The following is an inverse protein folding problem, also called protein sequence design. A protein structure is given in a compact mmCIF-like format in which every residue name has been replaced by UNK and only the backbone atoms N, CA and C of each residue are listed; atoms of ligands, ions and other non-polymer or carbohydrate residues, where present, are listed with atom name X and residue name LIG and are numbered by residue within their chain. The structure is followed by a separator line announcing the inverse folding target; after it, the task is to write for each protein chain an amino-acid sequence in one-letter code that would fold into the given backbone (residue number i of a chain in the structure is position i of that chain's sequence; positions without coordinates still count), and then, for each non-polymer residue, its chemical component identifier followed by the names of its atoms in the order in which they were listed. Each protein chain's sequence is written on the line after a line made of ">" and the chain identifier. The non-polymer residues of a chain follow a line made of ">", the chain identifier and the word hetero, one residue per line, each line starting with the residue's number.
data_IF_725235572560
#
_entry.id   IF_725235572560
#
_cell.length_a   1.000
_cell.length_b   1.000
_cell.length_c   1.000
_cell.angle_alpha   90.00
_cell.angle_beta   90.00
_cell.angle_gamma   90.00
#
_symmetry.space_group_name_H-M   'P 1'
#
loop_
_entity.id
_entity.type
_entity.pdbx_description
1 polymer ?
#
# COMPACT_ATOMS: atom_id res chain seq x y z
N UNK A 1 9.65 -17.59 12.24
CA UNK A 1 8.50 -17.27 11.48
C UNK A 1 7.93 -17.51 10.15
N UNK A 2 7.24 -19.10 9.82
CA UNK A 2 6.78 -19.31 8.61
C UNK A 2 5.71 -18.40 8.03
N UNK A 3 6.21 -17.78 6.95
CA UNK A 3 5.34 -16.37 6.11
C UNK A 3 4.13 -17.33 5.84
N UNK A 4 2.85 -17.26 6.53
CA UNK A 4 1.88 -18.20 5.88
C UNK A 4 1.27 -17.46 4.79
N UNK A 5 1.15 -17.96 3.64
CA UNK A 5 0.51 -17.41 2.24
C UNK A 5 -0.93 -16.76 2.43
N UNK A 6 -0.58 -15.45 2.66
CA UNK A 6 -2.23 -14.90 2.21
C UNK A 6 -2.95 -14.84 0.88
N UNK A 7 -3.99 -15.43 0.67
CA UNK A 7 -4.53 -15.99 -0.18
C UNK A 7 -4.95 -14.97 -1.46
N UNK A 8 -5.37 -13.38 -0.75
CA UNK A 8 -5.32 -12.33 -1.28
C UNK A 8 -4.35 -11.84 -2.49
N UNK A 9 -2.96 -11.70 -1.79
CA UNK A 9 -1.80 -11.64 -2.96
C UNK A 9 -2.19 -12.38 -3.48
N UNK A 10 -1.74 -13.76 -3.27
CA UNK A 10 -1.56 -15.00 -4.67
C UNK A 10 -2.85 -14.58 -5.98
N UNK A 11 -3.87 -14.41 -5.41
CA UNK A 11 -5.09 -14.04 -5.87
C UNK A 11 -4.47 -12.78 -7.22
N UNK A 12 -4.07 -11.32 -6.67
CA UNK A 12 -3.57 -10.93 -7.13
C UNK A 12 -2.14 -10.55 -8.11
N UNK A 13 -1.35 -11.28 -7.87
CA UNK A 13 -0.23 -12.18 -8.34
C UNK A 13 -0.74 -12.49 -9.79
N UNK A 14 -1.52 -13.70 -9.26
CA UNK A 14 -2.53 -13.98 -10.44
C UNK A 14 -3.03 -13.78 -11.47
N UNK A 15 -3.80 -12.67 -11.19
CA UNK A 15 -4.61 -11.53 -12.03
C UNK A 15 -3.38 -10.60 -12.36
N UNK A 16 -2.18 -10.04 -11.90
CA UNK A 16 -1.25 -9.95 -12.84
C UNK A 16 -0.97 -10.45 -13.91
N UNK A 17 -0.62 -11.57 -13.61
CA UNK A 17 0.09 -12.61 -14.74
C UNK A 17 -0.93 -13.03 -15.94
N UNK A 18 -2.29 -13.22 -15.65
CA UNK A 18 -3.70 -13.20 -16.87
C UNK A 18 -3.63 -12.09 -17.41
N UNK A 19 -3.02 -10.45 -16.50
CA UNK A 19 -3.34 -9.64 -17.74
C UNK A 19 -2.08 -9.69 -18.54
N UNK A 20 -0.71 -10.26 -17.96
CA UNK A 20 0.49 -9.74 -18.90
C UNK A 20 0.23 -10.93 -20.10
N UNK A 21 -0.35 -12.08 -19.87
CA UNK A 21 -0.69 -13.24 -20.81
C UNK A 21 -1.60 -12.42 -21.60
N UNK A 22 -2.32 -12.30 -21.41
CA UNK A 22 -3.24 -11.52 -22.06
C UNK A 22 -3.62 -10.49 -23.09
N UNK A 23 -3.08 -9.30 -22.43
CA UNK A 23 -1.79 -8.66 -23.30
C UNK A 23 -0.95 -8.92 -24.11
N UNK A 24 -0.02 -10.09 -24.39
CA UNK A 24 0.78 -10.63 -25.16
C UNK A 24 0.00 -11.16 -26.61
N UNK A 25 -0.93 -11.82 -26.08
CA UNK A 25 -1.87 -12.38 -26.86
C UNK A 25 -2.93 -11.86 -27.77
N UNK A 26 -3.33 -10.91 -27.05
CA UNK A 26 -4.01 -9.77 -27.83
C UNK A 26 -3.12 -9.32 -29.00
N UNK A 27 -1.95 -8.24 -28.19
CA UNK A 27 -0.82 -7.77 -29.07
C UNK A 27 -0.56 -8.71 -30.23
N UNK A 28 -0.28 -10.22 -29.90
CA UNK A 28 0.25 -10.75 -30.89
C UNK A 28 -0.71 -11.22 -32.00
N UNK A 29 -1.74 -11.56 -31.56
CA UNK A 29 -2.93 -11.43 -32.60
C UNK A 29 -3.59 -10.56 -33.54
N UNK A 30 -3.34 -9.32 -32.85
CA UNK A 30 -3.76 -7.99 -33.30
C UNK A 30 -2.56 -7.94 -34.79
N UNK A 31 -1.51 -8.19 -34.69
CA UNK A 31 -0.47 -7.69 -35.65
C UNK A 31 -0.12 -9.12 -36.83
N UNK A 32 -1.13 -9.89 -36.19
CA UNK A 32 -0.99 -11.02 -37.19
C UNK A 32 0.27 -12.04 -37.28
N UNK A 33 1.13 -11.71 -36.21
CA UNK A 33 2.21 -12.64 -35.78
C UNK A 33 2.00 -14.22 -36.12
N UNK A 34 3.51 -14.67 -36.66
CA UNK A 34 3.57 -16.15 -37.22
C UNK A 34 2.88 -17.22 -35.64
N UNK A 35 2.98 -18.35 -35.70
CA UNK A 35 2.51 -19.25 -34.47
C UNK A 35 3.94 -19.60 -33.67
N UNK A 36 5.05 -19.39 -34.38
CA UNK A 36 6.34 -19.40 -33.75
C UNK A 36 6.73 -18.30 -32.93
N UNK A 37 6.19 -16.99 -34.01
CA UNK A 37 6.67 -16.07 -32.55
C UNK A 37 5.83 -15.85 -31.81
N UNK A 38 4.64 -16.25 -31.85
CA UNK A 38 3.37 -16.12 -30.92
C UNK A 38 4.34 -17.10 -29.41
N UNK A 39 4.84 -18.08 -29.87
CA UNK A 39 5.31 -18.85 -28.79
C UNK A 39 6.42 -18.07 -28.08
N UNK A 40 7.57 -17.64 -28.56
CA UNK A 40 8.64 -16.64 -27.97
C UNK A 40 7.82 -15.72 -27.53
N UNK A 41 7.13 -14.84 -28.03
CA UNK A 41 6.66 -14.02 -27.09
C UNK A 41 5.55 -14.63 -25.66
N UNK A 42 5.09 -15.61 -25.75
CA UNK A 42 4.73 -16.36 -24.54
C UNK A 42 6.08 -16.60 -23.65
N UNK A 43 7.10 -17.19 -24.12
CA UNK A 43 8.07 -17.50 -23.58
C UNK A 43 8.82 -16.77 -22.63
N UNK A 44 8.85 -15.14 -23.41
CA UNK A 44 8.99 -13.95 -23.20
C UNK A 44 8.31 -13.42 -21.69
N UNK A 45 6.93 -13.41 -21.75
CA UNK A 45 5.61 -13.43 -20.91
C UNK A 45 5.65 -14.01 -19.52
N UNK A 46 6.08 -15.51 -19.96
CA UNK A 46 6.57 -16.12 -18.78
C UNK A 46 8.02 -16.24 -17.64
N UNK A 47 8.90 -15.93 -18.37
CA UNK A 47 9.84 -15.20 -18.02
C UNK A 47 9.53 -14.14 -16.70
N UNK A 48 9.39 -13.31 -17.35
CA UNK A 48 9.01 -12.03 -16.95
C UNK A 48 7.93 -12.23 -15.63
N UNK A 49 7.04 -13.12 -15.84
CA UNK A 49 6.47 -13.50 -14.81
C UNK A 49 6.75 -13.56 -13.54
N UNK A 50 7.77 -14.67 -14.24
CA UNK A 50 8.35 -14.77 -12.95
C UNK A 50 9.34 -14.84 -12.29
N UNK A 51 10.05 -13.46 -13.03
CA UNK A 51 11.19 -12.29 -12.43
C UNK A 51 10.21 -11.26 -11.66
N UNK A 52 9.08 -10.97 -12.08
CA UNK A 52 8.26 -9.90 -12.06
C UNK A 52 7.31 -10.28 -10.25
N UNK A 53 6.85 -11.69 -10.13
CA UNK A 53 6.56 -11.96 -9.09
C UNK A 53 7.82 -12.14 -7.51
N UNK A 54 8.98 -12.53 -8.23
CA UNK A 54 10.32 -12.47 -7.27
C UNK A 54 10.26 -11.21 -6.80
N UNK A 55 10.39 -10.25 -7.49
CA UNK A 55 10.71 -8.73 -7.32
C UNK A 55 9.60 -8.35 -6.45
N UNK A 56 8.22 -9.03 -6.86
CA UNK A 56 7.56 -8.29 -5.59
C UNK A 56 7.18 -8.30 -4.49
N UNK A 57 7.92 -9.65 -4.19
CA UNK A 57 8.10 -10.46 -3.28
C UNK A 57 9.01 -9.86 -2.39
N UNK A 58 10.26 -9.69 -3.19
CA UNK A 58 11.67 -8.88 -2.46
C UNK A 58 11.67 -7.42 -2.24
N UNK A 59 10.19 -6.71 -3.03
CA UNK A 59 10.38 -5.11 -2.81
C UNK A 59 9.37 -4.93 -1.65
N UNK A 60 8.72 -5.76 -1.40
CA UNK A 60 7.54 -6.00 -0.38
C UNK A 60 8.57 -6.21 1.17
N UNK A 61 9.03 -7.20 1.27
CA UNK A 61 9.85 -7.55 1.77
C UNK A 61 11.16 -6.12 2.54
N UNK A 62 11.34 -5.52 2.05
CA UNK A 62 12.30 -4.54 1.88
C UNK A 62 11.36 -2.95 2.56
N UNK A 63 9.91 -3.04 2.52
CA UNK A 63 8.65 -2.15 2.82
C UNK A 63 8.78 -1.12 1.97
N UNK A 64 9.59 -0.91 0.83
CA UNK A 64 9.35 -0.41 -0.23
C UNK A 64 7.83 0.09 -1.07
N UNK A 65 6.98 -0.69 -1.04
CA UNK A 65 5.78 -0.63 -1.47
C UNK A 65 4.93 -0.49 -0.39
N UNK A 66 4.44 0.86 -0.56
CA UNK A 66 3.69 1.88 0.53
C UNK A 66 3.90 2.05 1.45
N UNK A 67 5.24 1.55 1.92
CA UNK A 67 5.39 1.70 3.69
C UNK A 67 4.73 0.53 4.27
N UNK A 68 4.42 -0.58 4.09
CA UNK A 68 3.53 -1.65 4.42
C UNK A 68 3.91 -3.02 4.06
N UNK A 69 4.55 -3.63 4.58
CA UNK A 69 4.40 -5.39 4.49
C UNK A 69 3.22 -5.78 4.21
N UNK A 70 2.39 -5.70 4.32
CA UNK A 70 1.06 -6.54 4.39
C UNK A 70 0.52 -6.26 2.61
N UNK A 71 0.76 -5.26 1.82
CA UNK A 71 0.02 -5.03 0.57
C UNK A 71 -0.41 -5.96 0.20
N UNK A 72 -1.38 -5.83 -0.89
CA UNK A 72 -2.79 -6.60 -1.10
C UNK A 72 -2.20 -6.57 -3.10
N UNK A 73 -1.06 -5.79 -3.22
CA UNK A 73 -0.93 -5.59 -4.73
C UNK A 73 -1.71 -5.33 -5.42
N UNK A 74 -3.44 -4.88 -5.21
CA UNK A 74 -4.32 -5.05 -5.66
C UNK A 74 -4.13 -3.43 -6.95
N UNK A 75 -3.41 -2.56 -6.66
CA UNK A 75 -3.35 -1.02 -6.99
C UNK A 75 -2.29 -1.18 -7.76
N UNK A 76 -1.24 -1.85 -7.72
CA UNK A 76 0.34 -2.20 -8.97
C UNK A 76 -0.81 -3.44 -9.93
N UNK A 77 -1.89 -4.10 -9.63
CA UNK A 77 -3.12 -4.71 -10.63
C UNK A 77 -3.24 -3.66 -11.04
N UNK A 78 -4.44 -2.58 -10.46
CA UNK A 78 -5.25 -1.53 -11.67
C UNK A 78 -3.90 -0.88 -12.55
N UNK A 79 -2.58 -0.41 -11.83
CA UNK A 79 -1.74 0.36 -12.61
C UNK A 79 -0.98 -0.43 -13.72
N UNK A 80 -0.96 -1.49 -13.88
CA UNK A 80 -0.53 -2.68 -14.42
C UNK A 80 -2.07 -2.63 -15.53
N UNK A 81 -2.62 -3.33 -14.92
CA UNK A 81 -4.08 -3.43 -16.16
C UNK A 81 -4.18 -1.90 -17.27
N UNK A 82 -3.97 -1.05 -16.28
CA UNK A 82 -3.95 0.21 -17.05
C UNK A 82 -2.67 0.64 -18.67
N UNK A 83 -1.87 0.48 -17.54
CA UNK A 83 -0.51 0.57 -18.88
C UNK A 83 -0.68 -0.65 -19.55
N UNK A 84 -1.18 -2.11 -19.81
CA UNK A 84 -1.62 -2.84 -20.99
C UNK A 84 -3.03 -2.74 -21.90
N UNK A 85 -3.85 -2.15 -21.06
CA UNK A 85 -4.99 -0.87 -22.02
C UNK A 85 -3.85 -0.07 -22.75
N UNK A 86 -3.22 0.52 -22.32
CA UNK A 86 -2.89 1.57 -22.99
C UNK A 86 -1.65 1.21 -24.43
N UNK A 87 -1.25 -0.05 -23.75
CA UNK A 87 -0.16 -0.20 -24.49
C UNK A 87 -0.91 -0.67 -25.59
N UNK A 88 -1.79 -1.75 -25.47
CA UNK A 88 -2.93 -2.34 -26.99
C UNK A 88 -3.59 -0.74 -27.33
N UNK A 89 -3.38 0.26 -27.55
CA UNK A 89 -4.29 1.46 -28.03
C UNK A 89 -2.91 1.95 -28.73
N UNK A 90 -1.77 1.74 -28.18
CA UNK A 90 -0.68 1.93 -28.36
C UNK A 90 0.03 1.05 -30.07
N UNK A 91 -0.85 -0.09 -30.21
CA UNK A 91 -0.75 -0.57 -31.01
C UNK A 91 -0.70 -0.12 -32.73
N UNK A 92 -2.27 0.73 -32.29
CA UNK A 92 -3.09 1.21 -33.32
C UNK A 92 -1.97 2.77 -33.99
N UNK A 93 -1.06 3.16 -32.87
CA UNK A 93 -0.55 4.96 -33.83
C UNK A 93 0.91 4.22 -34.35
N UNK A 94 1.13 4.92 -35.31
CA UNK A 94 2.18 4.50 -36.43
C UNK A 94 3.59 4.79 -36.12
N UNK A 95 4.35 3.93 -36.84
CA UNK A 95 6.08 4.07 -36.17
C UNK A 95 6.09 5.30 -35.46
N UNK A 96 7.36 5.11 -34.58
CA UNK A 96 7.66 6.57 -33.86
C UNK A 96 7.11 7.17 -32.90
N UNK A 97 5.59 7.50 -33.20
CA UNK A 97 4.52 7.68 -32.57
C UNK A 97 4.08 7.05 -30.91
N UNK A 98 4.65 5.81 -31.36
CA UNK A 98 3.59 5.77 -29.44
C UNK A 98 4.02 6.63 -28.30
N UNK A 99 3.48 7.37 -27.50
CA UNK A 99 3.57 7.97 -26.34
C UNK A 99 3.86 6.76 -25.24
N UNK A 100 5.08 5.87 -25.21
CA UNK A 100 5.57 4.61 -24.05
C UNK A 100 6.32 5.31 -23.01
N UNK A 101 6.11 6.97 -23.00
CA UNK A 101 6.83 7.40 -22.19
C UNK A 101 5.61 7.59 -20.63
N UNK A 102 4.43 7.27 -21.44
CA UNK A 102 3.65 7.08 -20.19
C UNK A 102 3.74 6.30 -19.31
N UNK A 103 3.95 4.98 -19.78
CA UNK A 103 4.15 3.76 -18.83
C UNK A 103 4.76 3.83 -18.09
N UNK A 104 6.36 4.71 -17.96
CA UNK A 104 6.85 4.60 -16.48
C UNK A 104 6.30 5.79 -15.61
N UNK A 105 5.64 6.71 -15.90
CA UNK A 105 5.10 7.98 -15.09
C UNK A 105 3.79 7.16 -14.62
N UNK A 106 3.23 5.90 -15.40
CA UNK A 106 2.21 5.48 -14.44
C UNK A 106 2.22 4.46 -13.02
N UNK A 107 3.32 3.75 -13.92
CA UNK A 107 3.59 2.27 -13.11
C UNK A 107 5.07 3.44 -11.80
N UNK A 108 5.52 3.97 -11.80
CA UNK A 108 6.18 4.98 -10.72
C UNK A 108 4.94 5.70 -9.88
N UNK A 109 4.29 5.87 -10.40
CA UNK A 109 2.69 6.77 -9.46
C UNK A 109 2.48 5.50 -8.56
N UNK A 110 1.72 4.25 -9.01
CA UNK A 110 1.45 3.04 -8.16
C UNK A 110 2.34 2.50 -7.56
N UNK A 111 3.52 2.06 -8.34
CA UNK A 111 4.40 0.92 -7.47
C UNK A 111 5.73 1.20 -7.27
N UNK A 112 6.46 1.16 -7.18
CA UNK A 112 8.18 1.13 -6.41
C UNK A 112 8.60 1.47 -7.90
N UNK A 113 9.92 2.34 -7.96
CA UNK A 113 10.57 2.66 -8.98
C UNK A 113 11.14 1.35 -9.55
N UNK A 114 11.88 0.26 -8.92
CA UNK A 114 12.24 -1.06 -9.37
C UNK A 114 11.07 -1.47 -10.06
N UNK A 115 9.77 -1.81 -10.10
CA UNK A 115 8.38 -2.44 -10.86
C UNK A 115 8.38 -0.91 -11.71
N UNK A 116 8.08 -0.41 -11.64
CA UNK A 116 8.07 0.61 -13.11
C UNK A 116 9.18 0.19 -14.31
N UNK A 117 9.82 0.43 -13.59
CA UNK A 117 11.19 0.46 -14.75
C UNK A 117 10.86 -1.07 -15.26
N UNK A 118 10.49 -2.21 -14.67
CA UNK A 118 10.63 -3.73 -15.15
C UNK A 118 9.20 -4.19 -15.88
N UNK A 119 7.92 -3.49 -15.46
CA UNK A 119 6.95 -3.24 -16.36
C UNK A 119 6.77 -2.56 -17.44
N UNK A 120 7.25 -1.55 -17.55
CA UNK A 120 7.35 -0.52 -18.90
C UNK A 120 7.94 -1.03 -20.01
N UNK A 121 9.47 -1.63 -19.53
CA UNK A 121 10.33 -2.21 -20.36
C UNK A 121 9.60 -3.76 -20.97
N UNK A 122 8.75 -4.36 -20.60
CA UNK A 122 8.08 -5.70 -20.63
C UNK A 122 7.66 -5.32 -21.50
N UNK A 123 6.46 -4.21 -21.48
CA UNK A 123 5.09 -3.52 -22.50
C UNK A 123 5.78 -3.12 -23.73
N UNK A 124 6.89 -2.31 -23.25
CA UNK A 124 7.32 -1.67 -24.29
C UNK A 124 8.31 -3.17 -25.20
N UNK A 125 8.72 -3.76 -25.10
CA UNK A 125 9.14 -5.20 -25.87
C UNK A 125 8.12 -5.54 -26.62
N UNK A 126 7.23 -5.83 -26.06
CA UNK A 126 5.95 -6.85 -26.44
C UNK A 126 5.27 -6.02 -27.30
N UNK A 127 5.01 -4.62 -27.43
CA UNK A 127 4.68 -3.38 -28.28
C UNK A 127 5.37 -3.70 -29.31
N UNK A 128 6.78 -3.59 -29.29
CA UNK A 128 7.93 -3.18 -30.46
C UNK A 128 8.17 -4.76 -31.12
N UNK A 129 7.89 -5.95 -30.45
CA UNK A 129 7.95 -7.23 -31.25
C UNK A 129 6.39 -7.55 -32.17
N UNK A 130 4.91 -6.81 -31.41
CA UNK A 130 4.09 -7.16 -32.45
C UNK A 130 4.30 -5.92 -33.46
N UNK A 131 4.86 -4.62 -33.20
CA UNK A 131 4.99 -3.99 -34.28
C UNK A 131 5.93 -4.50 -35.76
N UNK A 132 6.80 -5.61 -35.33
CA UNK A 132 7.81 -5.80 -36.67
C UNK A 132 9.02 -6.01 -36.20
N UNK A 133 9.40 -5.15 -35.22
CA UNK A 133 11.00 -4.88 -34.28
C UNK A 133 11.97 -4.36 -35.19
N UNK A 134 11.73 -3.21 -35.72
CA UNK A 134 12.64 -1.75 -36.07
C UNK A 134 13.41 -1.98 -35.50
N UNK A 135 15.13 -1.81 -35.59
CA UNK A 135 16.25 -1.23 -34.97
C UNK A 135 16.11 0.24 -34.10
N UNK A 136 15.64 0.91 -35.16
CA UNK A 136 15.96 2.70 -34.80
C UNK A 136 14.25 2.28 -33.89
N UNK A 137 13.08 1.71 -34.02
CA UNK A 137 12.24 2.33 -33.22
C UNK A 137 12.52 1.74 -31.75
N UNK A 138 12.58 0.55 -31.46
CA UNK A 138 12.99 -0.06 -30.05
C UNK A 138 14.33 0.49 -29.71
N UNK A 139 15.29 1.80 -30.66
CA UNK A 139 16.24 2.61 -29.56
C UNK A 139 15.47 3.67 -29.29
N UNK A 140 14.07 4.52 -29.79
CA UNK A 140 13.74 5.70 -29.69
C UNK A 140 12.54 5.36 -28.60
N UNK A 141 12.14 4.28 -28.89
CA UNK A 141 11.10 3.75 -27.26
C UNK A 141 11.80 3.46 -26.37
N UNK A 142 13.14 2.88 -26.19
CA UNK A 142 14.21 2.76 -24.92
C UNK A 142 14.62 3.72 -24.31
N UNK A 143 14.95 4.72 -25.89
CA UNK A 143 15.39 6.20 -25.12
C UNK A 143 14.01 7.01 -24.11
N UNK A 144 13.11 7.14 -25.12
CA UNK A 144 11.92 7.70 -24.32
C UNK A 144 11.86 6.97 -22.61
N UNK A 145 11.59 5.90 -22.92
CA UNK A 145 11.70 4.70 -21.35
C UNK A 145 12.39 5.67 -20.71
N UNK A 146 13.58 5.60 -20.77
CA UNK A 146 14.50 6.22 -19.79
C UNK A 146 14.69 7.43 -19.11
N UNK A 147 13.91 8.56 -20.20
CA UNK A 147 13.98 9.97 -20.16
C UNK A 147 12.85 9.99 -19.20
N UNK A 148 11.59 9.08 -19.44
CA UNK A 148 10.29 9.27 -18.37
C UNK A 148 10.73 8.47 -17.18
N UNK A 149 11.56 7.60 -17.08
CA UNK A 149 12.27 7.30 -15.34
C UNK A 149 12.94 8.24 -14.77
N UNK A 150 13.78 8.96 -15.96
CA UNK A 150 14.42 10.46 -15.14
C UNK A 150 13.45 11.42 -14.79
N UNK A 151 12.61 11.53 -15.46
CA UNK A 151 11.65 13.00 -15.36
C UNK A 151 10.56 12.32 -13.68
N UNK A 152 10.12 11.48 -14.58
CA UNK A 152 9.46 10.57 -12.40
C UNK A 152 9.76 10.45 -11.07
N UNK A 153 11.36 10.42 -11.48
CA UNK A 153 11.93 10.89 -10.42
C UNK A 153 11.99 12.13 -9.90
N UNK A 154 12.30 13.11 -10.75
CA UNK A 154 11.94 14.35 -10.51
C UNK A 154 10.49 15.10 -10.16
N UNK A 155 9.49 14.14 -10.50
CA UNK A 155 7.87 14.80 -10.18
C UNK A 155 7.85 14.44 -8.72
N UNK A 156 8.85 14.18 -8.01
CA UNK A 156 8.48 13.53 -6.70
C UNK A 156 8.48 14.94 -5.97
N UNK A 157 9.30 16.16 -6.53
CA UNK A 157 9.37 17.39 -5.84
C UNK A 157 8.14 18.54 -6.83
N UNK A 158 7.69 18.64 -5.85
CA UNK A 158 6.03 19.47 -6.38
C UNK A 158 6.16 20.97 -6.57
N UNK A 159 7.88 21.80 -5.90
CA UNK A 159 8.05 22.82 -6.16
C UNK A 159 8.45 23.51 -7.27
N UNK A 160 8.59 22.70 -8.40
CA UNK A 160 8.77 22.84 -9.88
C UNK A 160 7.94 22.39 -10.90
N UNK A 161 6.48 21.91 -10.31
CA UNK A 161 5.82 21.31 -11.31
C UNK A 161 5.45 21.49 -13.45
N UNK A 162 6.05 23.22 -13.17
CA UNK A 162 5.55 23.65 -14.70
C UNK A 162 6.98 23.18 -15.30
N UNK A 163 8.09 23.34 -14.86
CA UNK A 163 9.29 23.24 -15.46
C UNK A 163 9.47 21.47 -16.12
N UNK A 164 8.83 20.79 -15.28
CA UNK A 164 8.85 19.32 -15.11
C UNK A 164 8.09 19.03 -16.65
N UNK A 165 6.76 19.58 -16.48
CA UNK A 165 6.38 18.70 -18.16
C UNK A 165 6.40 20.10 -19.12
N UNK A 166 7.12 21.11 -19.56
CA UNK A 166 7.66 21.91 -20.17
C UNK A 166 8.59 20.68 -20.71
N UNK A 167 9.29 19.95 -19.87
CA UNK A 167 11.01 19.08 -19.59
C UNK A 167 9.94 17.61 -20.54
N UNK A 168 9.02 17.31 -20.08
CA UNK A 168 8.13 15.92 -20.67
C UNK A 168 8.10 16.17 -22.02
N UNK A 169 7.59 17.44 -22.31
CA UNK A 169 6.76 17.85 -23.76
C UNK A 169 8.04 17.49 -24.71
N UNK A 170 8.91 18.50 -24.40
CA UNK A 170 10.55 18.69 -25.28
C UNK A 170 10.98 17.35 -25.47
N UNK A 171 11.40 16.58 -24.74
CA UNK A 171 11.97 15.42 -24.75
C UNK A 171 10.89 14.46 -25.78
N UNK A 172 9.79 14.22 -25.17
CA UNK A 172 8.45 13.31 -25.55
C UNK A 172 8.37 13.45 -27.44
N UNK A 173 8.87 15.05 -27.66
CA UNK A 173 8.31 15.14 -29.09
C UNK A 173 10.17 15.25 -29.95
N UNK A 174 10.96 15.68 -29.33
CA UNK A 174 12.73 15.65 -29.88
C UNK A 174 13.06 14.26 -30.13
N UNK A 175 13.07 13.36 -29.16
CA UNK A 175 13.31 12.03 -28.97
C UNK A 175 12.66 11.24 -30.58
N UNK A 176 11.28 10.97 -30.56
CA UNK A 176 11.01 10.54 -31.65
C UNK A 176 11.16 11.37 -33.31
N UNK A 177 11.51 12.69 -33.41
CA UNK A 177 11.73 13.40 -34.20
C UNK A 177 12.77 12.96 -34.82
N UNK A 178 14.32 12.99 -33.77
CA UNK A 178 15.19 12.50 -34.34
C UNK A 178 15.74 11.27 -34.62
N UNK A 179 14.98 10.55 -34.25
CA UNK A 179 14.84 8.75 -34.36
C UNK A 179 14.67 8.44 -36.06
N UNK A 180 13.37 9.21 -35.92
CA UNK A 180 12.34 9.42 -37.64
C UNK A 180 13.52 9.72 -38.40
N UNK A 181 14.59 10.78 -37.96
CA UNK A 181 14.84 11.53 -39.36
C UNK A 181 16.47 10.60 -39.62
N UNK A 182 17.02 9.99 -38.32
CA UNK A 182 18.21 9.11 -38.81
C UNK A 182 17.47 7.89 -39.71
N UNK A 183 16.09 7.35 -39.29
CA UNK A 183 15.87 6.20 -39.99
C UNK A 183 15.34 6.58 -41.55
N UNK A 184 14.66 7.61 -41.49
CA UNK A 184 14.34 8.15 -43.12
C UNK A 184 15.31 9.09 -43.76
N UNK A 185 16.58 9.22 -42.90
CA UNK A 185 17.13 10.30 -43.69
C UNK A 185 16.66 11.67 -44.30
N UNK A 186 15.40 12.23 -43.94
CA UNK A 186 14.05 12.91 -44.37
C UNK A 186 13.55 13.57 -43.28
N UNK A 187 13.16 14.75 -43.31
CA UNK A 187 12.27 15.80 -42.42
C UNK A 187 10.92 15.34 -42.69
N UNK A 188 10.01 14.14 -41.78
CA UNK A 188 8.75 14.52 -42.15
C UNK A 188 7.96 15.06 -40.94
N UNK A 189 7.42 16.24 -41.31
CA UNK A 189 6.49 16.55 -40.54
C UNK A 189 5.33 16.32 -40.31
N UNK A 190 5.13 15.23 -41.15
CA UNK A 190 3.77 14.61 -40.07
C UNK A 190 3.92 13.82 -38.72
N UNK A 191 5.22 13.53 -38.77
CA UNK A 191 5.84 12.96 -37.42
C UNK A 191 5.86 13.74 -36.26
N UNK A 192 6.54 15.06 -36.50
CA UNK A 192 6.81 16.19 -35.73
C UNK A 192 4.80 16.42 -34.96
N UNK A 193 3.92 16.48 -35.76
CA UNK A 193 2.78 16.83 -35.40
C UNK A 193 2.44 16.00 -34.83
N UNK A 194 1.94 14.48 -35.08
CA UNK A 194 1.89 13.29 -34.28
C UNK A 194 2.61 13.44 -33.19
N UNK A 195 3.54 13.29 -32.70
CA UNK A 195 4.53 13.19 -32.13
C UNK A 195 4.64 14.72 -30.84
N UNK A 196 4.17 15.62 -31.49
CA UNK A 196 3.53 17.33 -30.45
C UNK A 196 2.40 16.58 -29.80
N UNK A 197 1.32 16.19 -30.52
CA UNK A 197 -0.11 15.31 -30.04
C UNK A 197 0.75 14.55 -29.09
N UNK A 198 1.18 13.23 -29.11
CA UNK A 198 1.62 11.97 -28.16
C UNK A 198 2.13 12.95 -27.10
N UNK A 199 2.97 13.69 -27.32
CA UNK A 199 3.69 14.77 -26.25
C UNK A 199 2.64 15.17 -25.38
N UNK A 200 1.56 16.19 -25.61
CA UNK A 200 0.40 16.76 -25.14
C UNK A 200 0.03 15.92 -24.39
N UNK A 201 -0.79 14.38 -24.62
CA UNK A 201 -0.84 13.47 -23.99
C UNK A 201 -0.03 12.58 -22.85
N UNK A 202 1.35 12.93 -23.01
CA UNK A 202 2.25 12.23 -22.03
C UNK A 202 2.08 13.28 -20.98
N UNK A 203 1.89 14.73 -21.06
CA UNK A 203 2.00 15.76 -20.47
C UNK A 203 0.79 15.81 -19.59
N UNK A 204 -0.16 15.57 -20.23
CA UNK A 204 -1.92 15.37 -19.44
C UNK A 204 -1.80 14.43 -18.13
N UNK A 205 -1.77 12.91 -18.87
CA UNK A 205 -1.38 11.57 -17.98
C UNK A 205 -0.54 12.44 -16.80
N UNK A 206 0.32 12.69 -16.53
CA UNK A 206 1.85 13.42 -16.01
C UNK A 206 1.04 14.54 -14.58
N UNK A 207 0.73 15.62 -15.59
CA UNK A 207 -0.05 16.65 -14.62
C UNK A 207 -1.45 16.07 -14.17
N UNK A 208 -2.08 15.07 -14.52
CA UNK A 208 -3.71 15.07 -13.88
C UNK A 208 -3.36 13.52 -13.11
N UNK A 209 -3.19 12.34 -13.86
CA UNK A 209 -3.35 10.94 -13.32
C UNK A 209 -2.18 10.91 -12.69
N UNK A 210 -0.71 11.07 -12.56
CA UNK A 210 0.41 11.24 -11.88
C UNK A 210 -0.07 11.54 -10.40
N UNK A 211 -0.42 12.85 -9.97
CA UNK A 211 -0.86 13.15 -8.72
C UNK A 211 -2.09 12.34 -8.60
N UNK A 212 -2.96 12.23 -8.72
CA UNK A 212 -4.41 11.46 -8.23
C UNK A 212 -4.01 10.30 -8.12
N UNK A 213 -2.78 8.99 -8.74
CA UNK A 213 -2.64 8.09 -8.21
C UNK A 213 -1.49 8.02 -7.31
N UNK A 214 -0.71 9.03 -6.96
CA UNK A 214 0.30 9.46 -5.49
C UNK A 214 -0.66 9.19 -4.64
N UNK A 215 -1.77 10.86 -4.54
CA UNK A 215 -2.16 10.54 -3.64
C UNK A 215 -3.13 9.91 -2.86
N UNK A 216 -4.05 8.40 -3.80
CA UNK A 216 -4.23 7.80 -3.55
C UNK A 216 -3.47 6.56 -2.63
N UNK A 217 -2.31 6.25 -3.48
CA UNK A 217 -0.98 5.69 -2.42
C UNK A 217 -0.88 6.25 -1.12
N UNK A 218 -0.51 7.52 -1.03
CA UNK A 218 -0.10 8.21 0.37
C UNK A 218 -1.64 7.54 1.05
N UNK A 219 -2.89 7.76 0.65
CA UNK A 219 -4.09 7.78 1.57
C UNK A 219 -4.35 6.18 1.48
N UNK A 220 -3.10 5.64 1.26
CA UNK A 220 -3.90 3.88 1.41
C UNK A 220 -4.14 3.53 2.71
N UNK A 221 -2.92 3.78 3.80
CA UNK A 221 -3.14 3.31 5.03
C UNK A 221 -4.02 3.88 5.75
N UNK A 222 -4.61 5.41 5.35
CA UNK A 222 -5.66 6.09 6.71
C UNK A 222 -6.74 5.35 5.77
N UNK A 223 -7.37 4.91 4.63
CA UNK A 223 -8.37 4.13 4.13
C UNK A 223 -8.95 3.25 4.70
N UNK A 224 -7.58 2.27 4.15
CA UNK A 224 -7.35 0.89 4.94
C UNK A 224 -7.93 0.96 6.59
N UNK A 225 -7.11 1.48 7.92
CA UNK A 225 -7.31 2.18 8.59
C UNK A 225 -9.05 2.52 8.83
N UNK A 226 -9.71 3.34 8.05
CA UNK A 226 -10.78 3.48 8.18
C UNK A 226 -11.79 2.13 8.10
N UNK A 227 -11.26 1.48 6.92
CA UNK A 227 -12.38 0.13 6.26
C UNK A 227 -12.00 -0.99 7.43
N UNK A 228 -11.16 -1.00 8.07
CA UNK A 228 -10.94 -2.10 9.70
C UNK A 228 -11.43 -1.66 10.55
N UNK A 229 -11.75 -0.17 10.58
CA UNK A 229 -12.73 0.14 11.69
C UNK A 229 -13.93 0.35 11.16
N UNK A 230 -14.83 -0.12 10.47
CA UNK A 230 -16.07 -0.28 9.92
C UNK A 230 -16.78 -1.52 10.75
N UNK A 231 -18.08 -1.65 11.63
CA UNK A 231 -18.45 -2.55 11.80
C UNK A 231 -19.06 -3.89 11.12
N UNK A 232 -19.07 -3.49 10.00
CA UNK A 232 -19.83 -4.24 8.90
C UNK A 232 -17.72 -5.02 8.61
N UNK A 233 -17.15 -4.82 8.90
CA UNK A 233 -15.67 -5.64 8.42
C UNK A 233 -15.78 -7.21 9.19
N UNK A 234 -15.27 -8.00 8.09
CA UNK A 234 -15.36 -9.48 8.11
C UNK A 234 -14.84 -9.82 10.01
N UNK A 235 -13.74 -9.73 9.86
CA UNK A 235 -13.32 -9.99 11.30
C UNK A 235 -14.01 -9.07 12.38
N UNK A 236 -14.41 -8.06 12.64
CA UNK A 236 -15.46 -7.74 13.40
C UNK A 236 -16.54 -8.62 13.93
N UNK A 237 -17.22 -9.01 12.75
CA UNK A 237 -18.31 -9.49 12.20
C UNK A 237 -18.24 -11.14 13.20
N UNK A 238 -16.79 -11.76 12.70
CA UNK A 238 -16.39 -12.78 13.31
C UNK A 238 -16.56 -12.62 15.25
N UNK A 239 -15.39 -11.90 15.33
CA UNK A 239 -15.49 -11.16 17.13
C UNK A 239 -16.89 -11.07 17.68
N UNK A 240 -18.07 -10.50 17.10
CA UNK A 240 -19.33 -10.27 16.92
C UNK A 240 -20.09 -11.64 17.67
N UNK A 241 -19.71 -12.58 16.74
CA UNK A 241 -21.00 -14.10 16.63
C UNK A 241 -19.60 -14.88 17.96
N UNK A 242 -18.32 -15.14 18.08
CA UNK A 242 -17.69 -15.45 19.32
C UNK A 242 -18.40 -15.04 20.41
N UNK A 243 -17.75 -13.26 20.63
CA UNK A 243 -18.51 -12.98 21.91
C UNK A 243 -18.63 -11.74 21.62
N UNK A 244 -19.79 -11.36 22.24
CA UNK A 244 -20.62 -10.59 22.16
C UNK A 244 -19.93 -9.25 23.67
N UNK A 245 -19.36 -9.87 24.46
CA UNK A 245 -18.39 -9.75 25.55
C UNK A 245 -17.12 -8.87 24.86
N UNK A 246 -16.55 -9.79 24.22
CA UNK A 246 -14.96 -9.66 23.57
C UNK A 246 -15.31 -8.36 22.36
N UNK A 247 -16.31 -8.31 21.72
CA UNK A 247 -16.58 -7.46 21.03
C UNK A 247 -16.85 -6.30 21.40
N UNK A 248 -17.62 -6.01 22.57
CA UNK A 248 -17.77 -4.81 23.11
C UNK A 248 -16.60 -4.16 24.26
N UNK A 249 -15.50 -4.91 24.27
CA UNK A 249 -14.74 -4.56 25.36
C UNK A 249 -13.74 -4.16 24.58
N UNK A 250 -14.05 -4.49 23.30
CA UNK A 250 -12.69 -3.79 21.98
C UNK A 250 -13.36 -2.37 21.42
N UNK A 251 -14.69 -2.31 20.96
CA UNK A 251 -15.08 -1.28 21.09
C UNK A 251 -14.91 0.06 22.12
N UNK A 252 -14.58 -0.41 23.17
CA UNK A 252 -14.27 0.51 23.96
C UNK A 252 -12.79 0.77 24.55
N UNK A 253 -12.08 -0.25 24.20
CA UNK A 253 -10.61 0.03 24.24
C UNK A 253 -10.59 0.74 23.03
N UNK A 254 -10.84 0.54 21.45
CA UNK A 254 -10.58 1.39 20.54
C UNK A 254 -11.07 2.80 21.11
N UNK A 255 -12.24 3.44 21.08
CA UNK A 255 -12.70 4.66 21.27
C UNK A 255 -11.90 5.06 22.31
N UNK A 256 -11.54 4.35 22.87
CA UNK A 256 -10.73 5.33 24.68
C UNK A 256 -9.25 5.68 23.95
N UNK A 257 -8.91 4.38 23.31
CA UNK A 257 -6.90 4.94 22.57
C UNK A 257 -7.33 5.73 21.82
N UNK A 258 -8.40 5.86 20.71
CA UNK A 258 -8.17 7.10 19.84
C UNK A 258 -8.40 8.57 20.23
N UNK A 259 -9.03 8.67 21.56
CA UNK A 259 -8.98 10.08 22.09
C UNK A 259 -7.71 10.11 23.12
N UNK A 260 -7.44 8.81 23.65
CA UNK A 260 -5.71 9.07 24.26
C UNK A 260 -4.74 9.47 23.17
N UNK A 261 -4.81 8.67 22.12
CA UNK A 261 -3.90 9.05 20.89
C UNK A 261 -4.31 10.58 20.45
N UNK A 262 -4.61 11.13 20.57
CA UNK A 262 -5.51 12.47 19.91
C UNK A 262 -4.78 13.47 20.97
N UNK A 263 -4.96 13.06 22.29
CA UNK A 263 -4.84 14.42 23.00
C UNK A 263 -3.42 14.18 22.82
N UNK A 264 -2.25 13.53 23.47
CA UNK A 264 -0.86 13.06 22.67
C UNK A 264 -0.22 13.91 21.72
N UNK A 265 -1.12 14.09 20.72
CA UNK A 265 -0.77 13.45 19.31
C UNK A 265 -0.05 12.49 18.99
N UNK A 266 -0.02 11.51 19.27
CA UNK A 266 0.14 9.61 18.45
C UNK A 266 -1.24 10.20 17.45
N UNK A 267 -0.98 8.77 16.33
CA UNK A 267 -1.41 8.36 15.58
C UNK A 267 -2.92 7.45 15.96
N UNK A 268 -3.87 8.47 16.00
CA UNK A 268 -5.38 8.07 16.36
C UNK A 268 -5.74 7.28 15.70
N UNK A 269 -5.52 7.08 14.53
CA UNK A 269 -6.23 5.95 13.31
C UNK A 269 -5.65 4.71 14.05
N UNK A 270 -4.70 4.95 14.11
CA UNK A 270 -3.61 2.91 14.32
C UNK A 270 -3.98 2.85 15.57
N UNK A 271 -4.23 3.49 16.46
CA UNK A 271 -4.69 2.95 17.87
C UNK A 271 -6.07 2.95 18.31
N UNK A 272 -7.01 3.30 17.13
CA UNK A 272 -8.55 2.80 16.52
C UNK A 272 -8.53 1.54 16.44
N UNK A 273 -7.44 1.24 15.22
CA UNK A 273 -7.76 0.26 14.31
C UNK A 273 -7.01 -1.30 15.84
N UNK A 274 -5.94 -0.60 16.06
CA UNK A 274 -5.25 -1.17 17.13
C UNK A 274 -5.49 -2.17 18.27
N UNK A 275 -6.63 -0.74 18.62
CA UNK A 275 -7.62 -1.05 20.19
C UNK A 275 -8.64 -2.46 19.71
N UNK A 276 -9.48 -2.15 18.47
CA UNK A 276 -10.44 -3.18 17.77
C UNK A 276 -9.88 -4.56 17.94
N UNK A 277 -8.31 -4.44 17.28
CA UNK A 277 -7.69 -6.04 17.10
C UNK A 277 -7.07 -6.87 18.18
N UNK A 278 -6.57 -5.65 19.29
CA UNK A 278 -5.78 -6.07 20.24
C UNK A 278 -5.88 -7.63 20.30
N UNK A 279 -6.65 -7.64 21.01
CA UNK A 279 -7.73 -9.09 21.65
C UNK A 279 -7.83 -10.52 20.55
N UNK A 280 -7.75 -9.78 19.05
CA UNK A 280 -8.50 -10.78 18.23
C UNK A 280 -7.74 -12.30 18.33
N UNK A 281 -6.86 -12.50 18.74
CA UNK A 281 -6.31 -14.00 19.12
C UNK A 281 -7.14 -14.51 19.80
N UNK A 282 -7.70 -14.59 20.82
CA UNK A 282 -8.59 -15.20 21.42
C UNK A 282 -9.81 -16.24 20.73
N UNK A 283 -9.62 -15.58 19.48
CA UNK A 283 -10.76 -16.62 18.30
C UNK A 283 -10.28 -17.90 18.18
N UNK A 284 -9.17 -18.26 18.57
CA UNK A 284 -8.05 -19.37 18.06
C UNK A 284 -7.57 -19.98 19.37
N UNK A 285 -7.58 -19.10 20.38
CA UNK A 285 -6.83 -19.64 21.62
C UNK A 285 -5.49 -19.56 21.46
N UNK A 286 -5.03 -20.32 22.59
CA UNK A 286 -3.42 -20.09 22.67
C UNK A 286 -2.64 -21.01 21.50
N UNK A 287 -1.17 -20.33 21.25
CA UNK A 287 -0.88 -19.00 21.91
C UNK A 287 -1.54 -17.95 21.02
N UNK A 288 -2.07 -16.66 21.95
CA UNK A 288 -3.05 -15.38 21.59
C UNK A 288 -1.95 -14.36 20.75
N UNK A 289 -0.45 -14.08 20.09
CA UNK A 289 -0.30 -13.34 20.26
C UNK A 289 0.43 -14.10 19.15
N UNK A 290 0.65 -14.89 18.58
CA UNK A 290 0.78 -15.64 17.34
C UNK A 290 0.07 -15.67 16.31
N UNK A 291 -1.54 -16.19 17.01
CA UNK A 291 -2.62 -16.20 16.48
C UNK A 291 -3.59 -14.80 15.58
N UNK A 292 -3.13 -13.93 16.54
CA UNK A 292 -3.92 -12.32 16.47
C UNK A 292 -3.00 -11.92 15.39
N UNK A 293 -1.39 -12.01 15.52
CA UNK A 293 -0.79 -11.86 14.44
C UNK A 293 -0.72 -12.29 13.19
N UNK A 294 -1.23 -13.72 13.05
CA UNK A 294 -1.40 -14.33 11.81
C UNK A 294 -2.59 -13.79 11.20
N UNK A 295 -4.43 -13.88 12.00
CA UNK A 295 -5.00 -12.79 11.64
C UNK A 295 -4.59 -11.61 11.03
N UNK A 296 -4.02 -10.95 11.34
CA UNK A 296 -3.84 -9.32 10.60
C UNK A 296 -2.71 -9.88 9.52
N UNK A 297 -2.05 -10.60 9.55
CA UNK A 297 -1.35 -10.92 8.40
C UNK A 297 -2.45 -11.21 7.17
N UNK A 298 -3.31 -12.01 7.85
CA UNK A 298 -3.91 -12.77 6.73
C UNK A 298 -4.72 -11.64 5.48
N UNK A 299 -5.27 -11.27 7.02
CA UNK A 299 -6.11 -9.85 6.33
C UNK A 299 -5.49 -8.73 5.12
N UNK A 300 -4.09 -8.34 6.08
CA UNK A 300 -3.07 -7.63 4.96
C UNK A 300 -3.48 -6.17 6.09
N UNK A 301 -3.20 -6.76 7.36
CA UNK A 301 -3.16 -5.38 8.35
C UNK A 301 -2.28 -4.44 8.39
N UNK A 302 -1.86 -3.18 8.64
CA UNK A 302 -0.84 -1.88 8.29
C UNK A 302 0.54 -2.73 9.24
N UNK A 303 1.49 -2.86 9.12
CA UNK A 303 2.27 -3.34 9.73
C UNK A 303 2.58 -2.62 11.18
N UNK A 304 1.73 -1.24 11.36
CA UNK A 304 2.07 -0.53 13.10
C UNK A 304 0.95 -1.26 13.52
N UNK A 305 -0.50 -1.69 12.96
CA UNK A 305 -1.08 -2.13 13.78
C UNK A 305 -0.81 -3.73 14.08
N UNK A 306 -0.24 -4.56 13.04
CA UNK A 306 0.31 -5.79 13.19
C UNK A 306 1.19 -5.98 14.02
N UNK A 307 2.03 -4.73 14.64
CA UNK A 307 3.53 -4.94 15.47
C UNK A 307 2.84 -4.50 16.48
N UNK A 308 1.94 -3.73 17.14
CA UNK A 308 1.27 -3.29 18.12
C UNK A 308 0.53 -4.53 18.75
N UNK A 309 -0.13 -5.16 17.64
CA UNK A 309 -0.78 -7.22 18.00
C UNK A 309 0.70 -7.47 18.40
N UNK A 310 1.48 -7.93 17.78
CA UNK A 310 2.69 -8.51 18.53
C UNK A 310 3.07 -8.36 19.93
N UNK A 311 3.12 -7.19 20.11
CA UNK A 311 3.24 -6.45 21.71
C UNK A 311 2.43 -6.92 22.93
N UNK A 312 1.59 -7.76 22.61
CA UNK A 312 0.65 -7.93 23.27
C UNK A 312 1.48 -8.57 24.57
N UNK A 313 0.63 -6.77 25.95
CA UNK A 313 0.89 -7.07 27.00
C UNK A 313 2.66 -7.14 27.36
N UNK A 314 3.26 -6.79 26.38
CA UNK A 314 4.70 -7.48 26.69
C UNK A 314 4.88 -8.92 26.58
N UNK A 315 4.76 -9.87 26.45
CA UNK A 315 4.53 -11.38 26.92
C UNK A 315 5.76 -11.88 25.67
N UNK A 316 5.91 -11.45 24.65
CA UNK A 316 7.11 -11.62 23.53
C UNK A 316 7.77 -10.58 23.44
N UNK A 317 7.28 -9.69 22.72
CA UNK A 317 7.88 -8.03 23.24
C UNK A 317 7.53 -6.77 23.74
N UNK A 318 8.02 -5.66 24.28
CA UNK A 318 7.94 -4.88 25.23
C UNK A 318 7.07 -4.27 23.88
N UNK A 319 6.15 -3.31 24.55
CA UNK A 319 5.77 -2.00 23.64
C UNK A 319 7.08 -0.98 23.37
N UNK A 320 7.14 -0.64 22.28
CA UNK A 320 8.03 0.09 21.18
C UNK A 320 7.65 1.64 21.10
N UNK A 321 6.35 1.27 20.69
CA UNK A 321 5.83 2.61 20.36
C UNK A 321 4.52 3.37 21.44
N UNK A 322 4.66 4.70 21.07
CA UNK A 322 3.50 5.38 21.74
C UNK A 322 2.54 4.41 21.85
N UNK A 323 1.69 4.30 20.11
CA UNK A 323 0.44 3.99 20.23
C UNK A 323 0.18 2.36 20.65
N UNK A 324 1.75 1.84 20.94
CA UNK A 324 1.18 0.38 21.06
C UNK A 324 0.99 0.49 22.90
N UNK A 325 1.87 1.51 23.75
CA UNK A 325 1.86 1.43 25.07
C UNK A 325 0.64 2.33 25.61
N UNK A 326 0.27 3.00 24.94
CA UNK A 326 -1.51 3.41 24.40
C UNK A 326 -2.58 2.01 24.74
N UNK A 327 -2.62 1.73 23.46
CA UNK A 327 -3.31 0.17 23.32
C UNK A 327 -3.43 -0.32 24.72
N UNK A 328 -2.04 -0.33 25.03
CA UNK A 328 -1.92 -1.66 26.20
C UNK A 328 -2.36 -1.32 27.62
N UNK A 329 -2.35 0.13 27.96
CA UNK A 329 -2.84 1.00 29.08
C UNK A 329 -4.36 0.86 29.30
N UNK A 330 -4.62 1.62 27.80
CA UNK A 330 -6.77 1.41 27.77
C UNK A 330 -6.77 -0.26 28.22
N UNK A 331 -6.53 -0.94 27.36
CA UNK A 331 -7.29 -2.28 27.24
C UNK A 331 -6.54 -3.28 29.11
N UNK A 332 -5.33 -2.96 29.94
CA UNK A 332 -5.05 -3.51 30.53
C UNK A 332 -6.27 -2.80 31.97
N UNK A 333 -6.04 -1.15 31.68
CA UNK A 333 -7.33 -0.07 32.20
C UNK A 333 -8.67 -0.75 32.51
N UNK A 334 -9.27 -1.10 30.96
CA UNK A 334 -10.77 -1.35 30.96
C UNK A 334 -10.42 -2.89 31.53
N UNK A 335 -9.76 -3.82 31.29
CA UNK A 335 -10.12 -5.35 31.78
C UNK A 335 -10.05 -5.24 33.12
N UNK A 336 -8.75 -4.17 34.11
CA UNK A 336 -9.39 -4.34 35.49
C UNK A 336 -11.04 -3.47 36.18
N UNK A 337 -11.14 -2.72 35.30
CA UNK A 337 -12.61 -2.10 35.83
C UNK A 337 -13.33 -3.30 35.62
N UNK A 338 -13.49 -3.76 34.34
CA UNK A 338 -14.80 -4.89 34.07
C UNK A 338 -14.49 -6.46 35.13
N UNK A 339 -13.20 -6.53 35.62
CA UNK A 339 -13.40 -7.64 36.88
C UNK A 339 -14.23 -7.20 38.12
N UNK A 340 -13.34 -5.66 38.52
CA UNK A 340 -14.24 -4.86 39.72
C UNK A 340 -15.55 -5.05 39.43
N UNK A 341 -16.24 -4.91 38.10
CA UNK A 341 -17.88 -5.00 38.25
C UNK A 341 -18.11 -5.87 38.30
N UNK A 342 -17.51 -6.85 38.15
CA UNK A 342 -18.38 -8.27 38.11
C UNK A 342 -17.99 -8.48 39.83
N UNK A 343 -17.23 -8.19 40.24
CA UNK A 343 -16.88 -8.70 41.45
C UNK A 343 -17.70 -7.48 42.60
N UNK A 344 -17.72 -6.59 42.19
CA UNK A 344 -18.57 -5.48 42.88
C UNK A 344 -19.94 -5.53 42.81
N UNK A 345 -20.60 -6.00 42.12
CA UNK A 345 -22.17 -6.52 42.47
C UNK A 345 -22.37 -7.36 42.99
N UNK A 346 -21.56 -7.76 43.97
CA UNK A 346 -21.04 -8.62 45.35
C UNK A 346 -21.08 -7.52 46.77
N UNK A 347 -20.11 -6.56 46.73
CA UNK A 347 -19.86 -5.85 47.41
C UNK A 347 -19.85 -4.31 47.44
N UNK A 348 -19.90 -3.28 48.34
CA UNK A 348 -20.24 -1.67 48.43
C UNK A 348 -19.36 -1.05 47.04
N UNK A 349 -20.04 -0.05 46.36
CA UNK A 349 -19.38 0.14 45.41
C UNK A 349 -17.74 1.22 45.78
N UNK A 350 -17.12 0.71 44.65
CA UNK A 350 -15.64 1.51 45.00
C UNK A 350 -15.26 2.90 44.52
N UNK A 351 -14.68 3.25 45.09
CA UNK A 351 -14.00 4.91 44.19
C UNK A 351 -13.31 4.41 42.84
N UNK A 352 -13.82 4.49 41.40
CA UNK A 352 -13.11 4.22 40.37
C UNK A 352 -12.13 5.14 40.07
N UNK A 353 -11.73 6.23 40.62
CA UNK A 353 -10.47 7.48 40.42
C UNK A 353 -9.18 6.98 41.12
N UNK A 354 -9.59 6.68 42.37
CA UNK A 354 -8.49 5.64 43.06
C UNK A 354 -7.90 4.68 42.16
N UNK A 355 -8.91 3.50 42.11
CA UNK A 355 -8.25 2.19 40.65
C UNK A 355 -7.83 2.65 39.77
N UNK A 356 -8.46 3.51 39.13
CA UNK A 356 -7.37 4.44 38.00
C UNK A 356 -5.75 4.36 38.20
N UNK A 357 -6.24 5.52 39.48
CA UNK A 357 -5.07 6.49 39.93
C UNK A 357 -3.96 4.77 40.36
N UNK A 358 -4.01 4.06 40.99
CA UNK A 358 -3.36 2.54 41.09
C UNK A 358 -3.18 1.77 40.31
N UNK A 359 -4.02 1.33 39.30
CA UNK A 359 -3.28 0.53 38.38
C UNK A 359 -2.51 1.49 37.17
N UNK A 360 -2.69 2.78 37.04
CA UNK A 360 -1.93 3.76 36.30
C UNK A 360 -0.65 3.73 36.61
N UNK A 361 -0.16 3.65 38.70
CA UNK A 361 1.03 3.21 38.51
C UNK A 361 1.42 2.29 38.70
N UNK A 362 1.12 1.22 38.82
CA UNK A 362 1.48 -0.01 38.84
C UNK A 362 1.67 -0.52 37.82
N UNK A 363 1.63 -0.01 35.98
CA UNK A 363 1.41 0.00 35.45
C UNK A 363 2.81 0.69 34.66
N UNK A 364 3.01 2.11 35.09
CA UNK A 364 4.41 3.00 35.11
C UNK A 364 5.00 2.28 36.21
N UNK A 365 5.36 1.70 37.26
CA UNK A 365 5.94 0.68 37.83
C UNK A 365 6.62 -0.03 37.51
N UNK A 366 6.02 -0.98 36.48
CA UNK A 366 6.70 -1.95 35.92
C UNK A 366 8.18 -1.48 34.74
N UNK A 367 7.97 -0.57 34.41
CA UNK A 367 9.08 -0.10 33.72
C UNK A 367 9.03 -0.63 32.26
N UNK A 368 7.52 -0.80 32.09
CA UNK A 368 6.73 -1.79 30.42
C UNK A 368 6.79 -0.66 29.22
N UNK A 369 7.26 0.50 29.49
CA UNK A 369 6.92 1.53 28.67
C UNK A 369 8.24 2.53 28.42
N UNK A 370 9.19 2.60 29.00
CA UNK A 370 10.36 2.93 28.80
C UNK A 370 11.11 3.23 27.55
N UNK A 371 10.70 1.96 26.35
CA UNK A 371 11.34 1.43 25.17
C UNK A 371 10.24 2.37 24.16
N UNK A 372 9.04 2.71 25.04
CA UNK A 372 8.18 3.23 23.63
C UNK A 372 8.03 4.17 23.31
N UNK A 373 8.79 5.33 23.78
CA UNK A 373 8.89 7.05 23.79
C UNK A 373 8.22 7.68 24.30
N UNK A 374 7.03 7.04 24.65
CA UNK A 374 5.90 7.72 26.01
C UNK A 374 6.54 8.39 27.01
N UNK A 375 6.30 9.87 26.78
CA UNK A 375 6.89 10.71 27.77
C UNK A 375 6.15 10.70 29.17
N UNK A 376 6.82 11.13 30.11
CA UNK A 376 5.66 11.29 31.14
C UNK A 376 4.60 12.45 31.39
N UNK A 377 5.06 13.36 30.61
CA UNK A 377 3.84 14.56 30.33
C UNK A 377 2.73 13.86 29.58
N UNK A 378 2.60 12.65 28.37
CA UNK A 378 2.23 12.10 27.44
C UNK A 378 1.17 11.71 28.70
N UNK A 379 1.49 10.52 29.12
CA UNK A 379 1.20 9.93 30.13
C UNK A 379 0.05 10.30 31.11
N UNK A 380 0.71 11.38 31.72
CA UNK A 380 -0.03 12.42 32.64
C UNK A 380 -1.22 13.01 32.02
N UNK A 381 -1.19 13.12 30.88
CA UNK A 381 -2.49 13.92 29.93
C UNK A 381 -3.55 12.28 29.74
N UNK A 382 -3.00 11.40 29.07
CA UNK A 382 -3.38 10.14 28.87
C UNK A 382 -4.21 10.17 30.87
N UNK A 383 -3.74 9.82 31.74
CA UNK A 383 -4.27 9.99 32.70
C UNK A 383 -5.15 10.55 33.57
N UNK A 384 -5.08 11.44 32.98
CA UNK A 384 -6.33 13.40 33.51
C UNK A 384 -7.41 12.38 32.48
N UNK A 385 -7.31 12.20 31.62
CA UNK A 385 -8.54 12.29 30.55
C UNK A 385 -9.48 10.61 30.49
N UNK A 386 -8.16 10.02 31.39
CA UNK A 386 -8.59 8.32 31.92
C UNK A 386 -9.84 8.10 32.77
N UNK A 387 -9.09 9.20 33.80
CA UNK A 387 -10.54 9.85 34.99
C UNK A 387 -11.21 10.02 34.48
N UNK A 388 -11.75 11.63 33.65
CA UNK A 388 -12.61 12.17 33.53
C UNK A 388 -13.25 11.85 32.30
N UNK A 389 -13.08 10.25 31.62
CA UNK A 389 -14.09 9.98 30.74
C UNK A 389 -15.21 8.74 31.15
N UNK A 390 -16.28 9.72 30.68
CA UNK A 390 -17.47 9.14 31.21
C UNK A 390 -18.10 7.84 30.05
N UNK A 391 -17.50 7.33 29.41
CA UNK A 391 -17.42 6.26 28.25
C UNK A 391 -16.61 4.92 29.38
N UNK A 392 -15.72 5.12 30.14
CA UNK A 392 -15.54 4.05 31.39
C UNK A 392 -16.92 4.11 32.08
N UNK A 393 -17.78 4.80 32.30
CA UNK A 393 -19.06 4.60 33.54
C UNK A 393 -19.80 4.16 33.17
N UNK A 394 -19.99 3.55 32.04
CA UNK A 394 -21.13 2.59 31.36
C UNK A 394 -20.83 1.10 31.14
#
# INVERSE_FOLDING_TARGET
>A
MKEQFVAKRIVNIGLIFLVAIGFSVIAGRMSGMYLDQLLGMGALTVLFMVLFAFLLIYERKRKKISNNRETDYGKILKGFLLSAILTVIFLFLPEFTSPVMILPILMSAVGTYELAVCSSFFFCTVLEMAKGCQSYEILCCTMLLLAGFMITHMLEDTRNKMWYLILIFAVAVLIPVLFSYFFYQEPHYDILGKAAIGAAVTDLVAAFVYPFLTKQKEAEIDNFLTDITEEDYGLLRELKKFSRQEYRHALRVSGIAEKCAYIVGADAAVCKAAGLYYRIGILDGDPMVENGVARAQNHCFPEKVTEILSEYYGIEKMPSTIESAIVQIVDGMIKKLEALEKTSKIAGGWNKEMVIYQTLNEFSAQGLYDQSGLSMNMFLKIREYLVKEEALLL
#
